data_IF_230111988415
#
_entry.id   IF_230111988415
#
_cell.length_a   1.000
_cell.length_b   1.000
_cell.length_c   1.000
_cell.angle_alpha   90.00
_cell.angle_beta   90.00
_cell.angle_gamma   90.00
#
_symmetry.space_group_name_H-M   'P 1'
#
loop_
_entity.id
_entity.type
_entity.pdbx_description
1 polymer ?
#
# COMPACT_ATOMS: atom_id res chain seq x y z
N UNK A 1 -4.07 23.87 2.42
CA UNK A 1 -4.76 23.39 1.93
C UNK A 1 -4.52 21.97 2.65
N UNK A 2 -5.61 21.20 3.57
CA UNK A 2 -5.42 20.33 4.21
C UNK A 2 -5.57 18.96 2.91
N UNK A 3 -4.28 18.04 2.90
CA UNK A 3 -4.78 17.01 2.35
C UNK A 3 -5.38 15.66 3.49
N UNK A 4 -6.21 15.19 2.73
CA UNK A 4 -7.68 14.43 3.80
C UNK A 4 -6.91 13.32 4.02
N UNK A 5 -6.76 12.80 5.52
CA UNK A 5 -5.99 11.17 5.58
C UNK A 5 -6.92 10.36 4.78
N UNK A 6 -6.46 9.64 4.17
CA UNK A 6 -7.41 8.77 3.25
C UNK A 6 -7.40 7.32 4.10
N UNK A 7 -8.30 7.75 4.79
CA UNK A 7 -8.96 6.63 5.19
C UNK A 7 -9.21 5.58 3.52
N UNK A 8 -9.26 4.53 3.85
CA UNK A 8 -10.27 3.51 2.45
C UNK A 8 -11.58 3.40 2.92
N UNK A 9 -11.93 4.96 2.34
CA UNK A 9 -13.77 5.38 1.87
C UNK A 9 -13.90 4.53 0.62
N UNK A 10 -14.32 3.51 0.85
CA UNK A 10 -14.88 2.18 -0.16
C UNK A 10 -15.97 2.32 -0.04
N UNK A 11 -16.69 3.73 -1.40
CA UNK A 11 -18.01 3.42 -1.90
C UNK A 11 -18.12 2.35 -2.49
N UNK A 12 -17.48 1.65 -3.19
CA UNK A 12 -17.14 0.57 -4.12
C UNK A 12 -17.35 -0.65 -2.98
N UNK A 13 -18.28 -1.37 -3.03
CA UNK A 13 -17.52 -2.78 -2.09
C UNK A 13 -17.35 -4.12 -3.21
N UNK A 14 -16.11 -4.81 -2.82
CA UNK A 14 -15.80 -6.03 -3.39
C UNK A 14 -16.87 -7.01 -3.42
N UNK A 15 -16.46 -8.02 -4.59
CA UNK A 15 -17.78 -9.14 -4.31
C UNK A 15 -16.95 -10.55 -3.90
N UNK A 16 -17.04 -11.67 -3.64
CA UNK A 16 -16.45 -12.68 -4.26
C UNK A 16 -16.59 -13.48 -5.76
N UNK A 17 -16.06 -13.38 -6.21
CA UNK A 17 -15.76 -13.81 -7.99
C UNK A 17 -14.82 -14.97 -8.09
N UNK A 18 -15.80 -15.97 -9.08
CA UNK A 18 -15.37 -17.21 -9.31
C UNK A 18 -15.66 -17.20 -11.38
N UNK A 19 -15.57 -18.44 -11.66
CA UNK A 19 -15.89 -18.67 -12.86
C UNK A 19 -17.32 -18.97 -12.97
N UNK A 20 -17.96 -19.45 -12.91
CA UNK A 20 -19.12 -20.01 -12.66
C UNK A 20 -19.31 -21.26 -12.84
N UNK A 21 -18.15 -22.21 -13.08
CA UNK A 21 -18.48 -23.61 -12.59
C UNK A 21 -19.13 -24.11 -11.53
N UNK A 22 -19.23 -23.10 -10.46
CA UNK A 22 -20.01 -23.59 -9.29
C UNK A 22 -21.47 -24.27 -9.53
N UNK A 23 -21.63 -25.40 -8.67
CA UNK A 23 -22.93 -26.12 -9.25
C UNK A 23 -23.94 -26.08 -8.17
N UNK A 24 -24.96 -26.69 -8.00
CA UNK A 24 -25.73 -26.91 -6.84
C UNK A 24 -25.97 -25.82 -5.75
N UNK A 25 -26.40 -25.85 -4.54
CA UNK A 25 -26.58 -25.05 -3.42
C UNK A 25 -25.63 -25.01 -2.56
N UNK A 26 -24.47 -25.59 -2.49
CA UNK A 26 -23.20 -25.93 -2.03
C UNK A 26 -22.04 -24.52 -2.49
N UNK A 27 -22.17 -24.14 -3.72
CA UNK A 27 -21.30 -23.42 -4.56
C UNK A 27 -19.69 -24.33 -5.17
N UNK A 28 -20.39 -25.00 -5.09
CA UNK A 28 -18.81 -26.10 -4.75
C UNK A 28 -18.23 -26.20 -6.70
N UNK A 29 -17.20 -26.07 -6.45
CA UNK A 29 -16.14 -25.44 -7.86
C UNK A 29 -15.22 -26.89 -7.64
N UNK A 30 -14.97 -26.88 -9.21
CA UNK A 30 -13.70 -28.13 -9.23
C UNK A 30 -12.42 -27.86 -8.59
N UNK A 31 -11.50 -28.80 -8.53
CA UNK A 31 -10.50 -28.63 -8.28
C UNK A 31 -9.14 -28.21 -9.02
N UNK A 32 -8.08 -27.71 -8.78
CA UNK A 32 -7.39 -26.64 -9.57
C UNK A 32 -7.06 -25.25 -9.66
N UNK A 33 -6.24 -24.43 -10.32
CA UNK A 33 -6.11 -23.31 -10.89
C UNK A 33 -7.21 -22.34 -12.11
N UNK A 34 -7.68 -21.12 -11.46
CA UNK A 34 -8.46 -20.50 -12.47
C UNK A 34 -7.52 -19.15 -12.36
N UNK A 35 -7.76 -18.39 -13.56
CA UNK A 35 -6.71 -17.13 -13.86
C UNK A 35 -8.15 -15.91 -13.41
N UNK A 36 -7.86 -15.16 -13.36
CA UNK A 36 -8.24 -13.93 -13.11
C UNK A 36 -7.49 -12.90 -13.72
N UNK A 37 -8.36 -11.63 -14.56
CA UNK A 37 -7.40 -10.57 -14.89
C UNK A 37 -8.57 -9.07 -15.00
N UNK A 38 -7.57 -8.32 -14.55
CA UNK A 38 -8.14 -6.68 -14.69
C UNK A 38 -7.41 -6.29 -15.44
N UNK A 39 -7.60 -5.34 -16.18
CA UNK A 39 -6.65 -3.80 -16.41
C UNK A 39 -6.45 -2.98 -15.70
N UNK A 40 -5.69 -2.07 -15.45
CA UNK A 40 -5.82 -0.67 -14.31
C UNK A 40 -6.10 0.42 -15.25
N UNK A 41 -7.15 1.21 -15.33
CA UNK A 41 -7.25 2.45 -16.06
C UNK A 41 -6.40 3.24 -16.18
N UNK A 42 -6.24 3.68 -17.38
CA UNK A 42 -5.09 4.69 -17.32
C UNK A 42 -5.84 5.45 -18.63
N UNK A 43 -4.92 6.62 -19.15
CA UNK A 43 -5.37 7.39 -20.24
C UNK A 43 -4.16 8.46 -20.27
N UNK A 44 -4.03 8.90 -21.20
CA UNK A 44 -2.69 10.30 -21.96
C UNK A 44 -2.99 11.54 -20.82
N UNK A 45 -4.05 11.56 -19.67
CA UNK A 45 -3.91 12.85 -18.90
C UNK A 45 -4.14 12.02 -17.33
N UNK A 46 -3.90 10.98 -17.14
CA UNK A 46 -4.10 9.45 -16.27
C UNK A 46 -3.12 8.89 -16.12
N UNK A 47 -2.31 9.24 -15.33
CA UNK A 47 -1.01 7.73 -15.60
C UNK A 47 -1.05 7.60 -14.13
N UNK A 48 -1.42 6.16 -14.19
CA UNK A 48 -1.02 5.35 -12.94
C UNK A 48 0.46 5.59 -12.66
N UNK A 49 0.15 5.46 -11.13
CA UNK A 49 2.01 5.13 -10.19
C UNK A 49 2.07 4.04 -9.39
N UNK A 50 0.99 4.14 -8.44
CA UNK A 50 1.02 2.70 -7.42
C UNK A 50 0.03 2.21 -7.43
N UNK A 51 -0.23 0.77 -7.24
CA UNK A 51 -1.57 0.18 -7.05
C UNK A 51 -1.38 -0.24 -5.03
N UNK A 52 -2.25 -0.48 -4.60
CA UNK A 52 -2.24 -0.75 -3.20
C UNK A 52 -3.03 -2.14 -3.31
N UNK A 53 -3.16 -2.76 -3.27
CA UNK A 53 -4.09 -4.33 -3.48
C UNK A 53 -4.16 -4.76 -1.64
N UNK A 54 -5.21 -5.00 -1.57
CA UNK A 54 -6.29 -6.09 -0.54
C UNK A 54 -6.88 -7.09 -1.16
N UNK A 55 -6.48 -8.50 -0.87
CA UNK A 55 -6.43 -9.43 -1.66
C UNK A 55 -6.42 -10.70 -0.42
N UNK A 56 -7.62 -11.41 -0.44
CA UNK A 56 -7.87 -12.82 0.08
C UNK A 56 -7.82 -13.56 -0.96
N UNK A 57 -6.69 -14.54 -0.89
CA UNK A 57 -5.99 -16.02 -1.65
C UNK A 57 -4.68 -15.49 -3.01
N UNK A 58 -4.60 -16.55 -3.08
CA UNK A 58 -3.24 -17.24 -3.50
C UNK A 58 -2.28 -16.48 -4.98
N UNK A 59 -0.70 -16.28 -5.60
CA UNK A 59 -0.53 -15.47 -6.31
C UNK A 59 -1.11 -14.16 -7.12
N UNK A 60 -0.70 -13.16 -6.47
CA UNK A 60 -0.92 -12.16 -7.22
C UNK A 60 0.25 -11.85 -7.93
N UNK A 61 -0.18 -11.18 -9.79
CA UNK A 61 1.26 -10.67 -10.52
C UNK A 61 0.33 -9.28 -11.04
N UNK A 62 1.26 -8.49 -11.11
CA UNK A 62 0.83 -7.24 -11.52
C UNK A 62 2.12 -7.06 -12.79
N UNK A 63 1.48 -6.69 -14.25
CA UNK A 63 2.28 -6.49 -15.60
C UNK A 63 3.15 -7.87 -15.23
N UNK A 64 2.51 -8.62 -15.10
CA UNK A 64 3.69 -10.28 -15.07
C UNK A 64 4.51 -10.41 -14.27
N UNK A 65 4.92 -9.73 -13.46
CA UNK A 65 6.02 -9.77 -12.05
C UNK A 65 4.77 -10.60 -10.89
N UNK A 66 5.21 -11.29 -10.27
CA UNK A 66 4.68 -11.71 -8.87
C UNK A 66 4.97 -10.70 -7.69
N UNK A 67 4.06 -10.51 -6.95
CA UNK A 67 4.19 -9.64 -6.20
C UNK A 67 3.78 -10.04 -5.13
N UNK A 68 3.09 -10.61 -4.73
CA UNK A 68 2.64 -11.87 -3.47
C UNK A 68 2.55 -13.26 -3.54
N UNK A 69 2.64 -13.77 -2.54
CA UNK A 69 1.90 -15.45 -2.94
C UNK A 69 0.92 -15.55 -1.25
N UNK A 70 -0.27 -14.97 -1.89
CA UNK A 70 -1.37 -14.33 -1.05
C UNK A 70 -1.24 -15.93 0.23
N UNK A 71 -2.25 -15.20 1.08
CA UNK A 71 -2.80 -16.39 2.28
C UNK A 71 -4.19 -17.17 1.98
N UNK A 72 -4.40 -17.95 2.20
CA UNK A 72 -5.68 -18.74 2.59
C UNK A 72 -6.67 -17.69 3.02
N UNK A 73 -8.13 -18.01 2.75
CA UNK A 73 -8.99 -16.80 3.25
C UNK A 73 -9.50 -17.23 4.82
N UNK A 74 -8.76 -18.14 5.45
CA UNK A 74 -9.31 -17.93 6.68
C UNK A 74 -7.74 -17.09 7.32
N UNK A 75 -6.77 -17.14 6.60
CA UNK A 75 -5.71 -16.07 7.16
C UNK A 75 -6.02 -14.60 7.01
N UNK A 76 -6.64 -14.31 6.59
CA UNK A 76 -7.66 -12.79 6.66
C UNK A 76 -6.73 -11.92 5.01
N UNK A 77 -7.16 -11.39 4.71
CA UNK A 77 -6.41 -10.19 3.61
C UNK A 77 -5.24 -9.82 3.48
N UNK A 78 -4.24 -10.16 2.69
CA UNK A 78 -2.49 -9.10 2.74
C UNK A 78 -2.51 -7.87 1.54
N UNK A 79 -2.42 -6.72 2.16
CA UNK A 79 -1.95 -6.12 1.38
C UNK A 79 -0.59 -5.89 0.51
N UNK A 80 -0.87 -5.65 -0.31
CA UNK A 80 0.15 -5.40 -1.35
C UNK A 80 0.38 -3.86 -1.43
N UNK A 81 2.17 -3.61 -2.09
CA UNK A 81 2.18 -2.07 -2.59
C UNK A 81 3.27 -2.39 -3.55
N UNK A 82 2.51 -1.46 -4.96
CA UNK A 82 4.10 -1.93 -5.96
C UNK A 82 3.31 -0.50 -7.25
N UNK A 83 4.46 -0.72 -8.07
CA UNK A 83 4.77 0.38 -8.79
C UNK A 83 4.23 -0.04 -10.02
N UNK A 84 3.71 1.22 -10.57
CA UNK A 84 2.93 1.01 -11.58
C UNK A 84 3.57 1.95 -13.43
N UNK A 85 3.67 0.83 -14.68
CA UNK A 85 3.78 2.23 -15.62
C UNK A 85 3.50 3.10 -15.80
N UNK A 86 3.08 4.56 -15.41
CA UNK A 86 2.55 5.68 -16.11
C UNK A 86 2.08 5.54 -17.72
N UNK A 87 2.97 5.12 -18.78
CA UNK A 87 2.80 5.23 -19.93
C UNK A 87 2.58 4.17 -20.59
N UNK A 88 2.13 2.59 -20.18
CA UNK A 88 1.76 1.31 -20.84
C UNK A 88 0.64 0.98 -19.85
N UNK A 89 0.13 0.29 -20.79
CA UNK A 89 -0.62 -0.50 -20.00
C UNK A 89 -0.47 -1.44 -18.90
N UNK A 90 -0.96 -1.13 -17.82
CA UNK A 90 -0.92 -2.14 -16.76
C UNK A 90 -1.94 -2.85 -16.52
N UNK A 91 -1.56 -4.72 -16.27
CA UNK A 91 -2.60 -5.48 -15.80
C UNK A 91 -2.57 -6.17 -14.43
N UNK A 92 -3.83 -6.68 -13.86
CA UNK A 92 -3.47 -7.20 -12.64
C UNK A 92 -3.95 -8.55 -12.64
N UNK A 93 -3.15 -9.42 -12.26
CA UNK A 93 -3.59 -10.64 -12.56
C UNK A 93 -3.81 -11.71 -11.08
N UNK A 94 -4.51 -12.47 -11.20
CA UNK A 94 -4.44 -13.49 -10.00
C UNK A 94 -5.00 -14.81 -9.99
N UNK A 95 -3.86 -15.91 -9.94
CA UNK A 95 -4.28 -17.33 -9.66
C UNK A 95 -4.63 -18.11 -8.88
N UNK A 96 -6.03 -17.96 -8.62
CA UNK A 96 -6.35 -19.10 -7.49
C UNK A 96 -6.84 -20.19 -7.42
N UNK A 97 -6.11 -20.59 -6.80
CA UNK A 97 -6.37 -21.89 -7.04
C UNK A 97 -6.84 -23.06 -5.58
N UNK A 98 -8.20 -24.09 -6.14
CA UNK A 98 -8.80 -24.32 -5.77
C UNK A 98 -7.95 -25.74 -5.30
N UNK A 99 -7.69 -26.24 -3.76
CA UNK A 99 -7.34 -27.50 -3.66
C UNK A 99 -8.07 -28.36 -3.02
N UNK A 100 -9.04 -28.42 -2.85
CA UNK A 100 -10.21 -29.63 -2.38
C UNK A 100 -11.46 -29.47 -3.50
N UNK A 101 -12.56 -30.10 -3.26
CA UNK A 101 -13.81 -29.96 -3.72
C UNK A 101 -14.67 -28.96 -3.11
N UNK A 102 -14.96 -27.95 -3.46
CA UNK A 102 -15.51 -27.14 -1.86
C UNK A 102 -15.83 -25.87 -2.98
N UNK A 103 -16.36 -24.95 -1.95
CA UNK A 103 -16.11 -23.73 -2.96
C UNK A 103 -14.70 -22.73 -3.12
N UNK A 104 -15.32 -22.00 -4.00
CA UNK A 104 -13.90 -21.31 -4.20
C UNK A 104 -14.27 -19.20 -4.31
N UNK A 105 -13.44 -18.59 -4.23
CA UNK A 105 -13.80 -17.06 -4.46
C UNK A 105 -12.70 -16.47 -4.55
N UNK A 106 -12.57 -15.65 -5.27
CA UNK A 106 -11.48 -14.37 -4.95
C UNK A 106 -12.29 -13.09 -4.52
N UNK A 107 -11.58 -12.41 -3.44
CA UNK A 107 -12.33 -11.16 -3.23
C UNK A 107 -11.01 -9.85 -3.10
N UNK A 108 -11.18 -8.59 -3.73
CA UNK A 108 -9.75 -8.28 -4.20
C UNK A 108 -10.37 -6.43 -3.83
N UNK A 109 -9.55 -5.62 -3.67
CA UNK A 109 -9.51 -4.36 -3.66
C UNK A 109 -8.27 -3.55 -4.33
N UNK A 110 -8.21 -3.20 -5.31
CA UNK A 110 -6.94 -2.57 -5.54
C UNK A 110 -7.23 -0.74 -5.94
N UNK A 111 -6.29 -0.04 -4.83
CA UNK A 111 -6.15 1.20 -5.31
C UNK A 111 -5.62 1.75 -5.80
N UNK A 112 -5.59 2.68 -6.80
CA UNK A 112 -4.83 3.45 -8.00
C UNK A 112 -4.83 4.42 -7.62
N UNK A 113 -3.62 5.07 -7.26
CA UNK A 113 -2.97 6.11 -7.53
C UNK A 113 -2.59 6.61 -8.46
N UNK A 114 -2.38 7.71 -8.82
CA UNK A 114 -2.08 8.53 -9.93
C UNK A 114 -1.25 9.74 -9.92
N UNK A 115 -0.63 10.01 -10.90
CA UNK A 115 0.31 10.99 -10.87
C UNK A 115 0.16 12.14 -10.40
N UNK A 116 -0.97 12.62 -11.22
CA UNK A 116 -2.21 13.87 -10.88
C UNK A 116 -2.42 14.24 -9.26
N UNK A 117 -2.01 12.94 -8.70
CA UNK A 117 -2.42 13.14 -6.92
C UNK A 117 -4.40 12.36 -6.81
N UNK A 118 -4.97 12.52 -7.65
CA UNK A 118 -6.35 10.96 -7.74
C UNK A 118 -6.04 10.12 -7.41
N UNK A 119 -7.46 9.44 -7.43
CA UNK A 119 -6.98 8.26 -7.14
C UNK A 119 -8.73 7.23 -8.13
N UNK A 120 -8.07 6.15 -8.00
CA UNK A 120 -9.72 4.66 -8.52
C UNK A 120 -9.27 4.17 -7.75
N UNK A 121 -10.56 3.49 -7.47
CA UNK A 121 -10.55 1.82 -6.56
C UNK A 121 -11.12 0.80 -7.86
N UNK A 122 -10.75 -0.11 -8.00
CA UNK A 122 -11.07 -1.30 -8.73
C UNK A 122 -11.66 -2.15 -7.40
N UNK A 123 -12.54 -2.99 -7.92
CA UNK A 123 -13.17 -4.31 -6.89
C UNK A 123 -12.68 -5.00 -7.70
N UNK A 124 -13.26 -6.16 -7.06
CA UNK A 124 -13.65 -8.06 -7.62
C UNK A 124 -15.17 -7.50 -7.83
N UNK A 125 -15.18 -8.08 -8.77
CA UNK A 125 -16.97 -8.44 -9.77
C UNK A 125 -16.55 -8.30 -11.17
N UNK A 126 -18.16 -8.78 -11.95
CA UNK A 126 -18.28 -9.14 -13.08
C UNK A 126 -17.58 -8.59 -14.33
N UNK A 127 -16.68 -6.89 -13.98
CA UNK A 127 -15.73 -6.75 -14.92
C UNK A 127 -14.80 -7.87 -15.32
N UNK A 128 -14.04 -8.20 -14.27
CA UNK A 128 -13.18 -9.25 -14.23
C UNK A 128 -13.09 -9.97 -15.49
N UNK A 129 -12.14 -10.32 -16.15
CA UNK A 129 -12.05 -11.40 -16.84
C UNK A 129 -11.42 -12.68 -16.43
N UNK A 130 -11.75 -13.56 -16.80
CA UNK A 130 -11.78 -15.38 -16.14
C UNK A 130 -11.90 -16.35 -17.01
N UNK A 131 -11.10 -17.91 -16.78
CA UNK A 131 -10.89 -18.84 -17.59
C UNK A 131 -11.46 -20.16 -16.98
N UNK A 132 -12.31 -20.53 -17.55
CA UNK A 132 -12.95 -22.27 -17.05
C UNK A 132 -11.38 -23.19 -17.44
N UNK A 133 -10.25 -23.27 -17.43
CA UNK A 133 -9.39 -23.78 -17.70
C UNK A 133 -8.31 -23.41 -16.73
N UNK A 134 -7.35 -24.19 -16.61
CA UNK A 134 -5.46 -23.44 -16.46
C UNK A 134 -5.03 -22.62 -17.24
N UNK A 135 -4.61 -21.57 -16.96
CA UNK A 135 -3.67 -20.64 -17.33
C UNK A 135 -3.09 -20.50 -18.35
N UNK A 136 -3.25 -20.13 -19.49
CA UNK A 136 -1.99 -20.07 -20.79
C UNK A 136 -1.00 -19.65 -20.40
N UNK A 137 -0.08 -19.76 -21.40
CA UNK A 137 1.66 -19.38 -20.96
C UNK A 137 1.62 -17.79 -20.89
N UNK A 138 2.06 -17.40 -20.31
CA UNK A 138 2.24 -15.26 -20.65
C UNK A 138 0.92 -14.88 -20.08
N UNK A 139 0.04 -15.51 -19.65
CA UNK A 139 -1.35 -14.90 -18.94
C UNK A 139 -1.21 -13.71 -18.09
N UNK A 140 0.04 -13.52 -17.35
CA UNK A 140 0.34 -12.49 -16.19
C UNK A 140 0.68 -10.94 -17.06
N UNK A 141 1.35 -11.52 -17.99
CA UNK A 141 1.71 -10.21 -18.60
C UNK A 141 1.05 -8.80 -19.53
N UNK A 142 1.03 -7.24 -19.50
CA UNK A 142 0.38 -6.81 -20.35
C UNK A 142 -0.09 -7.05 -21.82
N UNK A 143 0.53 -7.49 -21.96
CA UNK A 143 0.42 -7.89 -23.69
C UNK A 143 -0.44 -8.99 -24.43
N UNK A 144 -0.74 -9.65 -23.35
CA UNK A 144 -1.81 -11.15 -23.45
C UNK A 144 -2.94 -10.20 -23.43
N UNK A 145 -3.13 -11.29 -24.96
CA UNK A 145 -4.73 -11.14 -25.56
C UNK A 145 -5.66 -11.98 -24.39
N UNK A 146 -6.18 -11.19 -23.84
CA UNK A 146 -7.60 -11.97 -22.91
C UNK A 146 -9.39 -11.38 -23.55
N UNK A 147 -9.21 -11.43 -25.18
CA UNK A 147 -10.33 -10.57 -25.41
C UNK A 147 -11.41 -12.02 -25.58
N UNK A 148 -10.64 -13.35 -25.48
CA UNK A 148 -11.45 -14.76 -25.82
C UNK A 148 -11.84 -15.27 -24.21
N UNK A 149 -11.87 -14.35 -23.17
CA UNK A 149 -12.30 -15.08 -21.70
C UNK A 149 -13.15 -14.27 -21.46
N UNK A 150 -13.75 -15.11 -20.91
CA UNK A 150 -15.52 -14.67 -19.77
C UNK A 150 -15.41 -13.67 -18.77
N UNK A 151 -16.29 -12.96 -18.44
CA UNK A 151 -16.44 -12.13 -17.58
C UNK A 151 -16.40 -13.52 -16.36
N UNK A 152 -15.94 -12.79 -15.32
CA UNK A 152 -15.97 -13.55 -13.52
C UNK A 152 -17.94 -13.86 -13.19
N UNK A 153 -17.96 -14.22 -12.55
CA UNK A 153 -18.94 -14.68 -12.32
C UNK A 153 -19.25 -13.91 -10.63
N UNK A 154 -20.33 -13.21 -10.39
CA UNK A 154 -20.31 -12.83 -8.90
C UNK A 154 -21.37 -14.19 -8.02
N UNK A 155 -19.92 -14.51 -7.08
CA UNK A 155 -21.17 -15.45 -5.77
C UNK A 155 -21.40 -14.86 -4.86
N UNK A 156 -21.32 -13.59 -4.32
CA UNK A 156 -21.98 -13.04 -3.92
C UNK A 156 -21.24 -11.64 -3.42
N UNK A 157 -21.64 -10.86 -2.12
CA UNK A 157 -21.29 -9.63 -1.31
C UNK A 157 -20.33 -10.05 -0.49
N UNK A 158 -19.33 -9.22 -0.41
CA UNK A 158 -18.33 -9.98 0.93
C UNK A 158 -19.30 -10.22 2.06
N UNK A 159 -20.42 -9.66 2.63
CA UNK A 159 -21.16 -9.74 3.49
C UNK A 159 -21.83 -10.71 3.28
N UNK A 160 -21.97 -11.13 2.59
CA UNK A 160 -23.10 -12.40 2.13
C UNK A 160 -23.18 -14.20 1.77
N UNK A 161 -21.40 -13.72 1.58
CA UNK A 161 -20.75 -14.88 1.12
C UNK A 161 -20.25 -15.99 2.35
N UNK A 162 -20.09 -17.34 1.71
CA UNK A 162 -19.81 -18.15 2.80
C UNK A 162 -18.67 -17.77 3.81
N UNK A 163 -17.51 -16.95 3.22
CA UNK A 163 -16.20 -16.44 4.18
C UNK A 163 -16.54 -15.22 4.76
N UNK A 164 -17.23 -14.79 4.69
CA UNK A 164 -17.82 -12.90 5.00
C UNK A 164 -16.38 -12.14 4.54
N UNK A 165 -16.62 -11.13 5.16
CA UNK A 165 -15.93 -9.90 4.74
C UNK A 165 -14.30 -10.37 5.05
N UNK A 166 -12.90 -10.43 4.80
CA UNK A 166 -12.26 -10.63 5.19
C UNK A 166 -11.69 -9.37 6.03
N UNK A 167 -10.93 -9.53 7.26
CA UNK A 167 -10.51 -8.63 8.19
C UNK A 167 -9.14 -8.18 7.57
N UNK A 168 -9.50 -6.67 7.47
CA UNK A 168 -8.51 -5.65 7.25
C UNK A 168 -7.02 -5.90 8.26
N UNK A 169 -6.12 -5.68 7.84
CA UNK A 169 -4.78 -5.50 8.44
C UNK A 169 -4.85 -4.31 9.66
N UNK A 170 -4.74 -4.50 10.69
CA UNK A 170 -4.46 -3.22 12.11
C UNK A 170 -4.79 -2.05 11.23
N UNK A 171 -5.54 -0.73 11.63
CA UNK A 171 -5.21 0.59 11.36
C UNK A 171 -5.74 0.66 12.61
N UNK A 172 -4.31 1.06 13.21
CA UNK A 172 -4.18 1.46 14.64
C UNK A 172 -5.20 2.88 15.59
N UNK A 173 -6.00 2.42 16.20
CA UNK A 173 -6.86 4.18 16.79
C UNK A 173 -6.55 3.96 18.34
N UNK A 174 -6.59 4.80 18.58
CA UNK A 174 -6.61 5.42 20.39
C UNK A 174 -7.27 6.47 20.40
N UNK A 175 -8.30 7.10 21.09
CA UNK A 175 -8.81 8.50 20.90
C UNK A 175 -8.85 9.92 22.30
N UNK A 176 -8.46 10.63 21.58
CA UNK A 176 -8.36 12.01 22.38
C UNK A 176 -7.16 12.73 22.21
N UNK A 177 -6.89 14.03 21.70
CA UNK A 177 -6.15 15.25 21.35
C UNK A 177 -6.43 16.69 21.65
N UNK A 178 -5.33 17.24 22.48
CA UNK A 178 -5.12 18.44 22.15
C UNK A 178 -3.85 19.31 21.74
N UNK A 179 -3.61 20.20 21.31
CA UNK A 179 -3.18 21.46 20.64
C UNK A 179 -1.91 22.33 21.70
N UNK A 180 -0.74 22.61 21.60
CA UNK A 180 0.30 23.48 21.52
C UNK A 180 1.39 22.98 21.70
N UNK A 181 2.53 22.78 20.79
CA UNK A 181 3.79 22.73 20.92
C UNK A 181 4.69 23.08 21.63
N UNK A 182 5.78 23.42 22.35
CA UNK A 182 7.08 24.16 23.08
C UNK A 182 8.03 24.09 22.18
N UNK A 183 8.30 22.83 21.71
CA UNK A 183 9.69 21.85 21.57
C UNK A 183 9.06 21.09 20.32
N UNK A 184 10.24 21.21 19.48
CA UNK A 184 10.66 20.82 17.87
C UNK A 184 11.53 20.03 17.75
N UNK A 185 11.86 19.07 16.88
CA UNK A 185 13.17 18.07 17.02
C UNK A 185 12.44 17.75 15.33
N UNK A 186 13.85 18.15 14.44
CA UNK A 186 13.75 17.27 13.18
C UNK A 186 14.41 15.97 13.26
N UNK A 187 13.24 15.57 12.12
CA UNK A 187 13.93 13.86 12.15
C UNK A 187 14.10 14.02 10.43
N UNK A 188 15.22 13.02 10.18
CA UNK A 188 15.31 12.91 8.68
C UNK A 188 15.83 11.45 8.36
N UNK A 189 15.30 11.14 7.13
CA UNK A 189 16.13 10.21 6.64
C UNK A 189 15.96 10.06 4.91
N UNK A 190 17.54 9.23 4.39
CA UNK A 190 17.98 9.69 3.17
C UNK A 190 17.46 7.68 2.82
N UNK A 191 16.55 8.00 1.56
CA UNK A 191 16.57 6.40 1.37
C UNK A 191 17.34 6.65 -0.36
N UNK A 192 18.20 5.55 -0.49
CA UNK A 192 18.49 5.40 -1.53
C UNK A 192 18.29 4.21 -2.64
N UNK A 193 18.09 4.44 -3.78
CA UNK A 193 17.00 2.69 -4.57
C UNK A 193 18.63 1.96 -5.13
N UNK A 194 18.02 1.05 -4.66
CA UNK A 194 19.57 -0.19 -4.75
C UNK A 194 19.94 -0.04 -6.52
N UNK A 195 20.96 -0.53 -6.80
CA UNK A 195 21.74 -0.74 -7.78
C UNK A 195 20.66 -1.78 -8.42
N UNK A 196 20.16 -0.49 -10.24
CA UNK A 196 19.11 -1.55 -10.56
C UNK A 196 18.18 -1.18 -10.50
N UNK A 197 17.76 -0.64 -9.43
CA UNK A 197 15.81 -0.34 -9.12
C UNK A 197 15.88 1.19 -8.99
N UNK A 198 14.67 1.44 -9.73
CA UNK A 198 14.31 2.95 -9.58
C UNK A 198 12.90 2.94 -8.63
N UNK A 199 13.12 3.90 -7.33
CA UNK A 199 11.79 3.91 -6.99
C UNK A 199 10.74 5.14 -7.40
N UNK A 200 9.73 4.12 -7.78
CA UNK A 200 8.49 5.26 -7.85
C UNK A 200 7.09 5.73 -6.92
N UNK A 201 7.06 5.06 -6.03
CA UNK A 201 6.15 5.06 -5.13
C UNK A 201 6.40 4.56 -4.23
N UNK A 202 5.45 4.80 -2.85
CA UNK A 202 5.44 4.31 -1.37
C UNK A 202 4.21 4.68 -0.57
N UNK A 203 4.70 3.99 0.45
CA UNK A 203 3.11 4.40 1.94
C UNK A 203 4.00 4.45 2.84
N UNK A 204 3.62 5.91 3.65
CA UNK A 204 4.57 6.27 4.77
C UNK A 204 3.59 5.80 6.31
N UNK A 205 3.90 4.90 7.65
CA UNK A 205 2.94 4.42 8.64
C UNK A 205 3.97 5.57 9.91
N UNK A 206 3.31 6.90 9.94
CA UNK A 206 3.48 7.17 11.15
C UNK A 206 3.24 7.67 12.26
N UNK A 207 3.47 8.08 13.44
CA UNK A 207 2.98 8.92 14.55
C UNK A 207 4.24 9.39 15.46
N UNK A 208 3.80 10.34 15.99
CA UNK A 208 4.56 11.76 16.75
C UNK A 208 4.26 12.05 17.66
N UNK A 209 4.97 11.93 18.69
CA UNK A 209 4.63 12.22 20.23
C UNK A 209 5.12 13.96 19.95
N UNK A 210 4.34 15.10 20.44
CA UNK A 210 2.63 15.03 20.34
C UNK A 210 1.84 15.00 18.75
N UNK A 211 2.46 15.45 17.72
CA UNK A 211 2.46 16.34 16.43
C UNK A 211 3.91 15.88 15.77
N UNK A 212 3.22 16.28 14.19
CA UNK A 212 3.79 16.10 13.37
C UNK A 212 4.09 16.97 11.86
N UNK A 213 4.92 17.71 10.90
CA UNK A 213 4.52 17.91 9.46
C UNK A 213 5.48 16.67 9.14
N UNK A 214 4.73 16.13 8.02
CA UNK A 214 5.77 15.35 7.25
C UNK A 214 5.33 15.65 5.95
N UNK A 215 7.26 15.98 5.66
CA UNK A 215 7.84 15.96 3.82
C UNK A 215 8.33 14.94 3.75
N UNK A 216 8.44 14.63 1.78
CA UNK A 216 8.99 13.81 1.30
C UNK A 216 9.38 14.62 0.25
N UNK A 217 10.95 14.86 -0.06
CA UNK A 217 11.61 15.51 -0.91
C UNK A 217 11.03 16.64 -1.05
N UNK A 218 11.06 18.07 0.12
CA UNK A 218 10.82 18.67 0.05
C UNK A 218 9.40 19.47 0.41
N UNK A 219 8.39 18.38 -0.09
CA UNK A 219 7.09 18.75 -0.41
C UNK A 219 6.34 17.89 1.02
N UNK A 220 5.36 19.24 1.62
CA UNK A 220 4.54 18.70 2.97
C UNK A 220 3.75 17.54 2.39
N UNK A 221 3.41 16.40 2.98
CA UNK A 221 2.46 14.98 2.80
C UNK A 221 1.62 14.79 3.74
N UNK A 222 1.67 15.59 4.89
CA UNK A 222 0.40 15.14 5.83
C UNK A 222 0.92 16.12 7.15
N UNK A 223 -0.05 16.42 8.22
CA UNK A 223 0.65 16.61 9.39
C UNK A 223 -0.63 15.89 10.39
N UNK A 224 -0.05 15.45 11.28
CA UNK A 224 -0.26 14.94 12.84
C UNK A 224 -0.38 15.38 13.81
N UNK A 225 -1.28 15.47 14.70
CA UNK A 225 -1.58 16.57 15.90
C UNK A 225 -2.07 15.46 16.91
N UNK A 226 -1.34 14.16 17.03
CA UNK A 226 -1.54 13.01 18.24
C UNK A 226 -0.45 11.61 17.90
N UNK A 227 0.40 11.38 18.69
CA UNK A 227 0.77 10.56 18.90
C UNK A 227 0.05 8.92 19.12
N UNK A 228 -1.03 9.22 19.34
CA UNK A 228 -2.24 7.55 19.82
C UNK A 228 -2.45 7.35 18.62
N UNK A 229 -2.75 7.99 17.13
CA UNK A 229 -2.93 7.24 16.26
C UNK A 229 -1.58 7.62 14.98
N UNK A 230 -1.25 6.34 14.40
CA UNK A 230 -0.40 6.23 13.10
C UNK A 230 -1.06 6.71 12.13
N UNK A 231 -1.19 7.50 11.25
CA UNK A 231 -1.70 8.34 9.84
C UNK A 231 -0.89 7.46 8.51
N UNK A 232 -1.78 6.65 8.02
CA UNK A 232 -0.59 6.52 6.56
C UNK A 232 -0.44 7.11 5.92
N UNK A 233 0.14 7.49 4.90
CA UNK A 233 -0.18 8.45 3.69
C UNK A 233 0.94 7.86 2.20
N UNK A 234 0.12 8.11 1.31
CA UNK A 234 0.73 7.87 -0.11
C UNK A 234 1.57 8.47 -0.97
N UNK A 235 2.74 8.03 -0.94
CA UNK A 235 3.85 8.93 -1.58
C UNK A 235 3.67 8.39 -3.21
N UNK A 236 2.95 9.69 -3.84
CA UNK A 236 2.54 8.48 -5.24
C UNK A 236 3.27 8.86 -6.59
N UNK A 237 4.34 9.67 -6.29
CA UNK A 237 5.39 9.79 -6.94
C UNK A 237 6.83 9.82 -6.07
N UNK A 238 7.92 9.11 -6.40
CA UNK A 238 9.11 9.58 -5.90
C UNK A 238 10.47 9.81 -6.96
N UNK A 239 11.35 10.31 -6.56
CA UNK A 239 12.82 10.06 -7.28
C UNK A 239 12.88 9.20 -7.71
N UNK A 240 13.55 8.48 -8.74
CA UNK A 240 13.76 7.23 -8.80
C UNK A 240 15.05 6.66 -8.06
N UNK A 241 15.88 7.86 -7.73
CA UNK A 241 17.93 7.57 -7.20
C UNK A 241 17.48 7.44 -5.84
N UNK A 242 16.92 8.90 -5.23
CA UNK A 242 17.23 9.56 -3.97
C UNK A 242 15.88 10.20 -3.69
N UNK A 243 15.52 9.79 -2.16
CA UNK A 243 14.28 10.19 -1.29
C UNK A 243 14.54 10.61 -0.26
N UNK A 244 14.09 11.20 0.29
CA UNK A 244 14.51 12.25 1.75
C UNK A 244 12.83 12.04 2.18
N UNK A 245 13.13 11.70 3.62
CA UNK A 245 11.93 11.45 4.28
C UNK A 245 12.26 12.38 5.31
N UNK A 246 11.31 13.61 5.52
CA UNK A 246 11.61 14.63 6.52
C UNK A 246 10.71 14.51 7.12
N UNK A 247 10.53 14.70 8.77
CA UNK A 247 9.36 14.67 9.55
C UNK A 247 9.75 16.02 10.88
N UNK A 248 9.03 16.91 11.45
CA UNK A 248 9.16 18.24 11.75
C UNK A 248 8.27 17.35 12.99
N UNK A 249 8.77 17.04 14.32
CA UNK A 249 7.90 16.68 15.18
C UNK A 249 7.92 17.79 16.15
N UNK A 250 6.95 17.60 17.13
CA UNK A 250 6.50 18.39 18.33
C UNK A 250 5.87 18.38 19.27
N UNK A 251 6.48 18.35 20.30
CA UNK A 251 5.66 17.80 21.85
C UNK A 251 5.28 19.31 22.77
N UNK A 252 4.14 18.87 23.16
CA UNK A 252 3.04 19.83 23.68
C UNK A 252 3.65 20.10 25.82
N UNK A 253 4.33 18.77 25.59
CA UNK A 253 5.30 19.32 27.12
C UNK A 253 6.52 20.03 26.80
N UNK A 254 7.52 21.10 27.93
CA UNK A 254 8.06 21.73 28.47
C UNK A 254 9.02 20.54 28.53
N UNK A 255 9.78 20.84 27.95
CA UNK A 255 11.34 19.96 28.50
C UNK A 255 11.02 18.50 28.46
N UNK A 256 11.01 17.98 27.23
CA UNK A 256 10.40 16.80 26.53
C UNK A 256 11.01 16.39 25.23
N UNK A 257 11.52 15.46 24.71
CA UNK A 257 11.67 14.79 23.93
C UNK A 257 10.84 14.59 23.03
N UNK A 258 11.16 14.51 21.17
CA UNK A 258 9.67 14.28 20.46
C UNK A 258 10.27 12.65 20.58
N UNK A 259 8.91 12.03 20.27
CA UNK A 259 8.90 10.15 19.88
C UNK A 259 8.48 10.31 18.36
N UNK A 260 9.25 9.77 17.63
CA UNK A 260 8.81 8.89 16.27
C UNK A 260 8.70 7.36 16.01
N UNK A 261 7.79 6.96 16.00
CA UNK A 261 7.63 5.93 15.45
C UNK A 261 6.97 5.75 13.53
N UNK A 262 7.50 5.60 12.61
CA UNK A 262 7.38 5.39 11.37
C UNK A 262 7.62 4.00 10.10
N UNK A 263 7.04 3.62 9.87
CA UNK A 263 7.03 2.75 8.86
C UNK A 263 6.66 3.02 6.97
N UNK A 264 7.78 2.75 6.03
CA UNK A 264 8.30 3.56 5.46
C UNK A 264 8.35 2.56 3.83
N UNK A 265 7.32 2.27 3.11
CA UNK A 265 7.35 1.25 2.04
C UNK A 265 7.85 1.73 0.82
N UNK A 266 8.78 1.68 0.09
CA UNK A 266 8.99 2.09 -1.16
C UNK A 266 8.67 0.74 -2.48
N UNK A 267 8.26 1.51 -3.46
CA UNK A 267 7.39 0.54 -4.68
C UNK A 267 8.71 0.84 -5.56
N UNK A 268 9.58 -0.52 -6.01
CA UNK A 268 10.48 0.30 -7.32
C UNK A 268 10.19 -0.31 -8.88
N UNK A 269 9.94 0.17 -9.80
CA UNK A 269 10.21 -0.37 -10.95
C UNK A 269 10.01 -2.14 -11.48
N UNK A 270 11.21 -2.76 -10.70
CA UNK A 270 11.38 -4.10 -11.18
C UNK A 270 9.60 -4.87 -10.57
N UNK A 271 9.06 -3.79 -9.91
CA UNK A 271 7.68 -4.37 -9.02
C UNK A 271 8.09 -4.69 -7.62
N UNK A 272 9.38 -4.91 -6.94
CA UNK A 272 9.81 -5.20 -5.90
C UNK A 272 9.49 -4.42 -5.02
N UNK A 273 9.20 -4.07 -3.42
CA UNK A 273 9.32 -3.34 -2.69
C UNK A 273 10.51 -3.97 -1.36
N UNK A 274 10.63 -2.70 -0.62
CA UNK A 274 11.65 -2.58 0.35
C UNK A 274 10.86 -1.29 1.11
N UNK A 275 10.64 -2.17 2.47
CA UNK A 275 9.85 -1.72 3.76
C UNK A 275 11.74 -0.94 5.05
N UNK A 276 11.54 0.53 5.28
CA UNK A 276 12.19 1.12 6.27
C UNK A 276 11.79 1.83 7.12
N UNK A 277 12.04 0.98 8.61
CA UNK A 277 11.29 1.72 9.64
C UNK A 277 12.30 2.97 10.74
N UNK A 278 11.99 3.44 11.48
CA UNK A 278 12.30 4.25 12.49
C UNK A 278 13.22 3.21 13.25
N UNK A 279 15.08 4.22 12.79
CA UNK A 279 15.64 3.33 13.88
C UNK A 279 17.14 4.23 14.16
N UNK A 280 18.18 3.82 14.72
CA UNK A 280 19.07 4.70 14.90
C UNK A 280 20.15 5.46 13.86
N UNK A 281 19.96 5.08 12.61
CA UNK A 281 20.03 5.77 10.92
C UNK A 281 19.51 7.01 10.94
N UNK A 282 17.96 7.09 11.78
CA UNK A 282 17.55 8.30 11.19
C UNK A 282 18.07 9.63 12.10
N UNK A 283 18.23 10.58 11.23
CA UNK A 283 19.38 11.43 11.85
C UNK A 283 17.99 12.95 12.21
N UNK A 284 19.03 13.39 13.57
CA UNK A 284 17.92 14.38 14.36
C UNK A 284 19.19 15.11 15.06
N UNK A 285 18.24 16.55 15.26
CA UNK A 285 18.97 17.98 16.00
C UNK A 285 18.50 17.75 17.33
N UNK A 286 19.20 18.06 18.63
CA UNK A 286 18.42 18.72 19.99
C UNK A 286 18.57 20.36 19.48
N UNK A 287 17.81 20.46 18.50
CA UNK A 287 17.30 22.12 17.75
C UNK A 287 16.08 22.02 17.14
N UNK A 288 15.38 23.25 16.77
CA UNK A 288 14.11 23.47 16.19
C UNK A 288 14.87 22.98 14.52
N UNK A 289 14.39 22.83 13.94
CA UNK A 289 13.90 22.20 12.49
C UNK A 289 14.84 23.67 12.06
N UNK A 290 16.16 23.48 11.31
CA UNK A 290 16.50 24.56 10.26
C UNK A 290 15.65 24.98 9.10
N UNK A 291 15.85 25.58 8.35
CA UNK A 291 15.36 25.91 7.58
C UNK A 291 15.69 25.14 6.06
N UNK A 292 14.30 25.07 5.28
CA UNK A 292 15.14 23.75 4.20
C UNK A 292 15.40 22.23 4.54
N UNK A 293 15.52 21.84 6.44
CA UNK A 293 15.62 20.78 6.78
C UNK A 293 14.95 19.53 5.46
N UNK A 294 13.71 20.16 5.06
CA UNK A 294 12.90 18.82 4.29
C UNK A 294 14.10 18.51 3.02
N UNK A 295 14.41 19.72 2.73
CA UNK A 295 14.75 18.99 0.99
C UNK A 295 16.18 17.98 1.03
N UNK A 296 16.11 17.79 -0.22
CA UNK A 296 16.99 16.54 -0.79
C UNK A 296 18.47 16.75 -0.70
N UNK A 297 18.85 17.89 -0.55
CA UNK A 297 20.21 18.79 -0.31
C UNK A 297 20.25 19.04 1.07
N UNK A 298 19.53 19.15 1.89
CA UNK A 298 19.72 19.92 3.13
C UNK A 298 21.51 18.40 3.72
N UNK A 299 22.22 20.09 3.82
CA UNK A 299 23.57 19.01 4.67
C UNK A 299 22.85 18.55 6.04
N UNK A 300 23.13 17.38 6.56
CA UNK A 300 22.94 16.82 7.43
C UNK A 300 24.16 15.98 8.25
N UNK A 301 25.40 16.49 8.00
CA UNK A 301 27.11 16.02 8.39
C UNK A 301 27.08 16.20 9.86
N UNK A 302 26.55 17.00 10.34
CA UNK A 302 26.39 17.61 12.15
C UNK A 302 25.19 16.93 12.45
N UNK A 303 24.57 16.18 11.72
CA UNK A 303 23.45 15.69 12.80
C UNK A 303 23.76 14.31 13.20
N UNK A 304 22.59 14.16 14.23
CA UNK A 304 23.25 12.91 15.05
C UNK A 304 22.48 12.00 14.87
N UNK A 305 22.52 10.59 14.77
CA UNK A 305 21.60 9.63 15.01
C UNK A 305 20.21 9.38 15.81
N UNK A 306 19.63 9.50 15.81
CA UNK A 306 18.41 9.47 16.52
C UNK A 306 18.25 8.07 17.64
N UNK A 307 17.74 8.50 19.04
CA UNK A 307 18.39 7.22 19.91
C UNK A 307 17.17 6.68 20.12
N UNK A 308 16.94 5.26 20.04
CA UNK A 308 16.31 4.03 20.12
C UNK A 308 15.80 3.89 21.86
N UNK A 309 14.55 4.26 22.19
CA UNK A 309 14.25 4.37 23.31
C UNK A 309 13.42 2.60 23.55
N UNK A 310 12.42 2.18 22.67
CA UNK A 310 12.29 1.06 23.11
C UNK A 310 11.61 0.31 20.93
N UNK A 311 11.07 -0.67 21.31
CA UNK A 311 10.85 -1.54 20.36
C UNK A 311 9.25 -0.68 19.59
N UNK A 312 9.02 -0.33 18.82
CA UNK A 312 7.78 0.21 18.06
C UNK A 312 7.12 -1.36 18.50
N UNK A 313 6.16 -1.81 18.55
CA UNK A 313 5.57 -3.33 18.70
C UNK A 313 5.50 -3.74 17.14
N UNK A 314 6.14 -4.68 16.41
CA UNK A 314 6.29 -5.26 15.22
C UNK A 314 4.60 -5.66 15.02
N UNK A 315 3.83 -4.79 15.49
CA UNK A 315 2.65 -4.72 15.26
C UNK A 315 2.10 -3.78 14.43
N UNK A 316 2.78 -2.85 14.10
CA UNK A 316 2.32 -1.54 13.05
C UNK A 316 3.00 -1.90 11.36
N UNK A 317 1.92 -2.53 11.40
CA UNK A 317 1.79 -3.36 9.84
C UNK A 317 1.96 -2.70 8.61
N UNK A 318 3.11 -1.93 8.11
CA UNK A 318 3.17 -1.38 6.55
C UNK A 318 3.12 -2.62 6.09
N UNK A 319 2.22 -2.47 4.88
CA UNK A 319 1.79 -3.52 3.80
C UNK A 319 2.95 -4.29 3.66
N UNK A 320 2.67 -5.76 3.88
CA UNK A 320 3.69 -6.36 3.38
C UNK A 320 3.77 -6.50 2.03
N UNK A 321 5.41 -6.46 1.29
CA UNK A 321 5.90 -6.64 0.16
C UNK A 321 5.06 -8.09 -0.79
#
# INVERSE_FOLDING_TARGET
MHAPSRQFSTSARSSYIWTGEQTGTAHTAPVGMRPFRVEIPSSATKCPSCATIIVACVSVYVNGQQIGTGRSPQQGAVVYTTGLNPDSKNVFAIGVSNTAEGSAGLIATILVDYTDGTTDTIVSNSTWKTLKSVAPGGWTSPSFDDSAWTAADVEGSSTASPWGSPALPPAYQYDDCRMAADEREPFRKTLTSPYGKAAVCGKIVLSAEDSYTLYVNGKSIGIGSTWKVMQAYSLSKLDPDVNVVAVDGANSRENTRVWLGAGVLIAYNDGSSETYYTDGSWKTLNALPPAGFEQPDADDSEWVGATIWGPVAHDATVPNA
#
